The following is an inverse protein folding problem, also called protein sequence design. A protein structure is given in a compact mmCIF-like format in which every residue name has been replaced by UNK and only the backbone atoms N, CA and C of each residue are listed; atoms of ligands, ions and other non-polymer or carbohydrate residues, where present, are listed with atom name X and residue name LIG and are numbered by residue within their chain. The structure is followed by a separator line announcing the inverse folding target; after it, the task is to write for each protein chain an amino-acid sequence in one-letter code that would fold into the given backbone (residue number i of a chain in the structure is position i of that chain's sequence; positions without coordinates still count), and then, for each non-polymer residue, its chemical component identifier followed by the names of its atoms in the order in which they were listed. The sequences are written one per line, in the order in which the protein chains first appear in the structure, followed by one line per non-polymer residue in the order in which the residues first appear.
data_IF_179788637952
#
_entry.id   IF_179788637952
#
_cell.length_a   1.000
_cell.length_b   1.000
_cell.length_c   1.000
_cell.angle_alpha   90.00
_cell.angle_beta   90.00
_cell.angle_gamma   90.00
#
_symmetry.space_group_name_H-M   'P 1'
#
loop_
_entity.id
_entity.type
_entity.pdbx_description
1 polymer ?
#
# COMPACT_ATOMS: atom_id res chain seq x y z
N UNK A 1 -29.17 -39.23 6.22
CA UNK A 1 -28.50 -38.76 5.07
C UNK A 1 -28.22 -37.54 4.93
N UNK A 2 -28.32 -36.41 5.63
CA UNK A 2 -28.26 -35.05 5.06
C UNK A 2 -26.75 -34.93 6.41
N UNK A 3 -26.46 -35.18 7.35
CA UNK A 3 -24.90 -34.74 7.68
C UNK A 3 -23.64 -35.34 6.75
N UNK A 4 -24.16 -36.28 6.37
CA UNK A 4 -22.59 -37.27 5.79
C UNK A 4 -22.12 -36.43 4.37
N UNK A 5 -23.28 -35.98 3.77
CA UNK A 5 -23.07 -34.74 2.57
C UNK A 5 -22.68 -33.10 2.87
N UNK A 6 -22.95 -32.84 4.34
CA UNK A 6 -22.40 -31.64 4.55
C UNK A 6 -20.88 -31.37 5.27
N UNK A 7 -20.65 -32.78 5.23
CA UNK A 7 -18.82 -32.90 6.00
C UNK A 7 -17.94 -32.86 4.15
N UNK A 8 -18.61 -33.27 3.67
CA UNK A 8 -17.92 -33.62 2.48
C UNK A 8 -17.95 -32.47 1.06
N UNK A 9 -18.86 -30.99 1.86
CA UNK A 9 -18.46 -30.22 0.94
C UNK A 9 -17.36 -29.32 1.22
N UNK A 10 -16.77 -29.50 2.63
CA UNK A 10 -15.85 -28.45 3.66
C UNK A 10 -14.43 -29.01 3.88
N UNK A 11 -14.21 -30.52 3.01
CA UNK A 11 -13.09 -30.97 2.52
C UNK A 11 -12.87 -31.32 1.50
N UNK A 12 -13.23 -29.77 0.17
CA UNK A 12 -12.16 -30.46 -1.13
C UNK A 12 -10.40 -30.16 -0.78
N UNK A 13 -10.25 -30.89 -1.04
CA UNK A 13 -8.46 -31.00 -1.41
C UNK A 13 -8.29 -29.79 -1.97
N UNK A 14 -7.47 -28.90 -2.22
CA UNK A 14 -7.13 -28.17 -2.91
C UNK A 14 -6.38 -28.66 -4.27
N UNK A 15 -6.65 -29.69 -4.99
CA UNK A 15 -5.82 -29.89 -5.92
C UNK A 15 -4.83 -29.04 -6.54
N UNK A 16 -3.75 -28.86 -6.46
CA UNK A 16 -2.35 -27.89 -7.27
C UNK A 16 -2.63 -28.60 -8.32
N UNK A 17 -2.95 -27.24 -9.54
CA UNK A 17 -2.85 -26.98 -10.43
C UNK A 17 -1.54 -27.21 -11.32
N UNK A 18 -1.22 -27.34 -12.46
CA UNK A 18 -0.09 -27.24 -13.13
C UNK A 18 1.40 -26.49 -12.14
N UNK A 19 1.82 -27.25 -11.69
CA UNK A 19 2.92 -27.05 -10.85
C UNK A 19 4.23 -26.41 -11.64
N UNK A 20 4.35 -26.53 -13.44
CA UNK A 20 5.15 -26.04 -14.15
C UNK A 20 4.98 -24.72 -14.75
N UNK A 21 5.60 -23.75 -14.77
CA UNK A 21 5.26 -22.83 -15.55
C UNK A 21 6.66 -21.94 -15.94
N UNK A 22 6.40 -21.15 -16.97
CA UNK A 22 7.47 -20.67 -17.42
C UNK A 22 7.82 -19.17 -16.48
N UNK A 23 9.34 -19.38 -15.61
CA UNK A 23 9.86 -18.37 -14.80
C UNK A 23 10.22 -17.27 -15.60
N UNK A 24 10.70 -17.24 -17.14
CA UNK A 24 11.24 -16.48 -18.07
C UNK A 24 10.54 -14.85 -17.46
N UNK A 25 9.71 -14.68 -17.14
CA UNK A 25 8.93 -13.00 -16.68
C UNK A 25 9.42 -12.58 -15.47
N UNK A 26 9.74 -13.76 -14.38
CA UNK A 26 10.07 -13.41 -12.94
C UNK A 26 10.71 -11.51 -12.93
N UNK A 27 10.84 -10.73 -12.28
CA UNK A 27 11.57 -9.69 -12.27
C UNK A 27 11.16 -8.75 -13.26
N UNK A 28 10.74 -9.25 -14.41
CA UNK A 28 10.65 -8.19 -16.03
C UNK A 28 10.53 -6.85 -15.26
N UNK A 29 9.47 -6.30 -14.74
CA UNK A 29 9.03 -4.90 -14.34
C UNK A 29 10.04 -4.00 -13.66
N UNK A 30 10.58 -4.90 -12.61
CA UNK A 30 11.84 -4.29 -11.92
C UNK A 30 12.86 -3.91 -12.87
N UNK A 31 13.69 -4.52 -13.43
CA UNK A 31 14.69 -4.47 -14.36
C UNK A 31 14.53 -3.80 -15.50
N UNK A 32 12.90 -3.26 -16.07
CA UNK A 32 12.60 -2.51 -16.86
C UNK A 32 12.55 -0.96 -16.33
N UNK A 33 11.79 -0.96 -14.77
CA UNK A 33 11.67 0.31 -14.54
C UNK A 33 13.44 1.55 -14.15
N UNK A 34 13.17 2.37 -15.95
CA UNK A 34 14.50 3.18 -14.75
C UNK A 34 15.14 3.42 -13.33
N UNK A 35 16.57 3.10 -13.19
CA UNK A 35 17.00 3.59 -11.95
C UNK A 35 16.66 5.08 -11.82
N UNK A 36 16.06 5.47 -10.48
CA UNK A 36 15.79 6.70 -10.13
C UNK A 36 16.38 6.96 -8.84
N UNK A 37 17.65 7.67 -8.49
CA UNK A 37 18.23 7.78 -7.63
C UNK A 37 17.54 8.58 -6.35
N UNK A 38 17.52 9.06 -4.96
CA UNK A 38 17.01 9.25 -4.42
C UNK A 38 17.50 11.03 -4.25
N UNK A 39 16.85 11.72 -4.44
CA UNK A 39 17.42 13.20 -4.26
C UNK A 39 17.38 13.26 -2.90
N UNK A 40 18.68 14.34 -2.74
CA UNK A 40 18.98 14.53 -1.12
C UNK A 40 18.02 15.63 -0.78
N UNK A 41 17.38 15.21 0.18
CA UNK A 41 16.23 15.85 0.83
C UNK A 41 16.80 15.96 2.58
N UNK A 42 15.97 18.01 2.89
CA UNK A 42 16.68 18.21 4.41
C UNK A 42 15.92 17.22 5.17
N UNK A 43 16.52 16.57 5.87
CA UNK A 43 16.45 15.44 7.18
C UNK A 43 14.83 16.48 7.86
N UNK A 44 13.92 15.40 7.95
CA UNK A 44 12.74 15.68 8.62
C UNK A 44 13.22 15.50 10.05
N UNK A 45 12.83 16.45 10.87
CA UNK A 45 12.83 16.19 12.46
C UNK A 45 12.47 15.05 13.22
N UNK A 46 12.64 14.37 14.12
CA UNK A 46 12.11 13.22 14.51
C UNK A 46 11.67 13.16 16.07
N UNK A 47 10.26 12.55 16.62
CA UNK A 47 9.78 13.01 17.56
C UNK A 47 9.33 13.75 17.79
N UNK A 48 9.38 14.56 19.54
CA UNK A 48 8.47 15.76 19.61
C UNK A 48 8.70 17.13 18.51
N UNK A 49 9.67 17.52 18.08
CA UNK A 49 9.51 18.27 17.17
C UNK A 49 8.77 17.56 15.64
N UNK A 50 8.81 16.89 15.76
CA UNK A 50 7.69 16.39 14.11
C UNK A 50 6.24 16.20 14.52
N UNK A 51 5.76 16.20 15.69
CA UNK A 51 4.33 16.40 16.35
C UNK A 51 3.79 17.75 16.20
N UNK A 52 4.81 18.28 17.34
CA UNK A 52 4.68 19.82 16.87
C UNK A 52 4.44 20.20 15.19
N UNK A 53 5.07 19.98 14.63
CA UNK A 53 5.14 20.73 12.78
C UNK A 53 3.68 19.81 12.20
N UNK A 54 3.58 18.69 12.53
CA UNK A 54 1.92 18.26 12.33
C UNK A 54 1.34 18.92 13.04
N UNK A 55 1.11 19.35 14.43
CA UNK A 55 0.27 20.23 14.67
C UNK A 55 -0.38 21.21 14.27
N UNK A 56 0.42 21.99 13.85
CA UNK A 56 0.98 23.24 13.55
C UNK A 56 0.41 23.11 11.99
N UNK A 57 0.56 21.99 10.63
CA UNK A 57 0.15 22.13 9.85
C UNK A 57 -1.17 22.01 9.90
N UNK A 58 -1.97 20.81 10.81
CA UNK A 58 -3.35 20.28 10.86
C UNK A 58 -4.31 21.45 11.42
N UNK A 59 -4.07 22.04 12.68
CA UNK A 59 -4.59 22.83 13.14
C UNK A 59 -4.65 24.37 13.24
N UNK A 60 -3.49 24.36 13.40
CA UNK A 60 -3.32 26.29 13.69
C UNK A 60 -3.26 26.83 12.01
N UNK A 61 -2.15 26.23 11.23
CA UNK A 61 -2.42 26.88 9.89
C UNK A 61 -3.13 26.42 9.01
N UNK A 62 -4.09 26.27 9.42
CA UNK A 62 -5.26 25.09 8.28
C UNK A 62 -5.64 26.30 7.24
N UNK A 63 -5.92 26.23 5.88
CA UNK A 63 -6.27 26.46 4.95
C UNK A 63 -7.14 26.17 5.13
N UNK A 64 -8.53 27.39 4.98
CA UNK A 64 -10.27 27.37 5.30
C UNK A 64 -10.41 26.64 3.90
N UNK A 65 -10.66 25.44 3.32
CA UNK A 65 -11.23 24.55 2.40
C UNK A 65 -12.60 24.82 2.89
N UNK A 66 -13.96 25.33 2.27
CA UNK A 66 -15.29 24.88 2.37
C UNK A 66 -15.28 23.56 2.08
N UNK A 67 -15.29 22.72 2.98
CA UNK A 67 -15.61 20.71 2.56
C UNK A 67 -14.53 20.30 3.58
N UNK A 68 -14.28 18.81 3.19
CA UNK A 68 -13.26 17.87 3.72
C UNK A 68 -12.01 18.45 3.32
N UNK A 69 -10.78 18.13 4.75
CA UNK A 69 -9.67 18.52 4.16
C UNK A 69 -9.44 17.44 3.43
N UNK A 70 -8.32 18.21 2.95
CA UNK A 70 -7.55 17.29 1.75
C UNK A 70 -5.98 17.88 2.45
N UNK A 71 -5.03 16.41 2.43
CA UNK A 71 -4.27 16.23 3.11
C UNK A 71 -2.87 16.11 2.25
N UNK A 72 -2.98 15.51 0.66
CA UNK A 72 -2.00 15.23 -0.26
C UNK A 72 -2.93 15.39 -1.53
N UNK A 73 -3.34 16.77 -1.91
CA UNK A 73 -4.21 16.82 -3.31
C UNK A 73 -2.87 17.52 -3.93
N UNK A 74 -2.46 16.68 -4.94
CA UNK A 74 -2.13 17.20 -6.38
C UNK A 74 -2.93 17.80 -7.05
N UNK A 75 -2.41 19.09 -6.99
CA UNK A 75 -3.72 20.11 -8.15
C UNK A 75 -3.47 19.37 -9.44
N UNK A 76 -4.26 18.82 -9.98
CA UNK A 76 -4.51 18.24 -11.62
C UNK A 76 -4.46 19.41 -12.57
#
# INVERSE_FOLDING_TARGET
MVVLTFLRYYFRPFDHGKVHGSLARAGKVKSQTPKVDKQEKPKQPKGRAYMRLLYTKRFINVTLVNGKRKANSNAA
#
